data_IF_788315165397
#
_entry.id   IF_788315165397
#
_cell.length_a   1.000
_cell.length_b   1.000
_cell.length_c   1.000
_cell.angle_alpha   90.00
_cell.angle_beta   90.00
_cell.angle_gamma   90.00
#
_symmetry.space_group_name_H-M   'P 1'
#
loop_
_entity.id
_entity.type
_entity.pdbx_description
1 polymer ?
#
# COMPACT_ATOMS: atom_id res chain seq x y z
N UNK A 1 -15.97 -80.63 -41.29
CA UNK A 1 -16.13 -78.96 -40.57
C UNK A 1 -17.72 -79.04 -40.27
N UNK A 2 -18.23 -79.65 -39.23
CA UNK A 2 -19.71 -79.44 -38.98
C UNK A 2 -19.59 -78.16 -37.74
N UNK A 3 -19.42 -77.18 -38.66
CA UNK A 3 -19.93 -76.00 -37.91
C UNK A 3 -21.74 -76.31 -37.31
N UNK A 4 -21.49 -76.72 -36.05
CA UNK A 4 -23.27 -77.15 -35.38
C UNK A 4 -23.34 -75.85 -35.32
N UNK A 5 -24.34 -75.19 -35.91
CA UNK A 5 -24.83 -74.01 -36.22
C UNK A 5 -26.45 -74.26 -35.13
N UNK A 6 -26.34 -73.65 -34.12
CA UNK A 6 -27.66 -72.93 -33.06
C UNK A 6 -28.78 -74.08 -33.10
N UNK A 7 -28.58 -75.38 -32.28
CA UNK A 7 -29.47 -76.26 -32.38
C UNK A 7 -30.61 -75.62 -31.54
N UNK A 8 -31.70 -74.44 -31.83
CA UNK A 8 -32.94 -74.48 -31.19
C UNK A 8 -33.12 -75.23 -30.66
N UNK A 9 -33.24 -76.27 -29.34
CA UNK A 9 -33.83 -76.58 -28.95
C UNK A 9 -34.65 -75.53 -27.36
N UNK A 10 -36.38 -75.79 -27.87
CA UNK A 10 -37.12 -74.83 -27.25
C UNK A 10 -36.63 -74.14 -25.79
N UNK A 11 -36.22 -73.40 -25.54
CA UNK A 11 -35.66 -72.62 -24.86
C UNK A 11 -34.37 -72.99 -24.53
N UNK A 12 -33.17 -73.48 -24.68
CA UNK A 12 -31.83 -74.13 -24.45
C UNK A 12 -30.70 -73.94 -25.05
N UNK A 13 -29.97 -72.94 -25.07
CA UNK A 13 -28.84 -72.43 -25.68
C UNK A 13 -27.37 -73.21 -25.35
N UNK A 14 -26.83 -74.10 -26.86
CA UNK A 14 -25.84 -74.87 -26.49
C UNK A 14 -24.59 -73.67 -26.71
N UNK A 15 -23.87 -73.92 -26.32
CA UNK A 15 -22.62 -73.00 -26.40
C UNK A 15 -21.70 -73.84 -26.86
N UNK A 16 -20.76 -73.40 -28.10
CA UNK A 16 -19.39 -73.75 -28.77
C UNK A 16 -18.70 -73.99 -27.71
N UNK A 17 -17.32 -74.84 -27.97
CA UNK A 17 -16.22 -74.50 -27.30
C UNK A 17 -15.44 -73.10 -27.38
N UNK A 18 -15.63 -72.65 -28.51
CA UNK A 18 -14.68 -71.45 -28.92
C UNK A 18 -15.62 -70.28 -28.44
N UNK A 19 -16.61 -70.17 -28.20
CA UNK A 19 -17.52 -68.84 -27.54
C UNK A 19 -17.25 -68.98 -25.73
N UNK A 20 -17.25 -70.23 -25.48
CA UNK A 20 -16.98 -70.59 -23.91
C UNK A 20 -16.07 -69.90 -23.76
N UNK A 21 -14.74 -70.29 -24.35
CA UNK A 21 -13.44 -69.82 -23.48
C UNK A 21 -13.13 -68.38 -23.56
N UNK A 22 -13.97 -68.03 -25.28
CA UNK A 22 -13.69 -66.58 -24.95
C UNK A 22 -14.56 -65.99 -23.92
N UNK A 23 -15.54 -66.44 -23.76
CA UNK A 23 -16.62 -66.00 -22.26
C UNK A 23 -16.04 -65.96 -21.18
N UNK A 24 -15.37 -67.22 -20.71
CA UNK A 24 -14.02 -67.31 -19.48
C UNK A 24 -13.00 -66.55 -19.79
N UNK A 25 -12.31 -66.28 -20.49
CA UNK A 25 -11.28 -65.49 -20.95
C UNK A 25 -11.67 -63.82 -20.26
N UNK A 26 -12.64 -63.68 -20.90
CA UNK A 26 -13.36 -62.34 -20.81
C UNK A 26 -13.84 -61.74 -19.05
N UNK A 27 -13.99 -63.16 -18.54
CA UNK A 27 -15.20 -63.06 -17.02
C UNK A 27 -13.88 -62.89 -16.14
N UNK A 28 -12.22 -63.97 -16.24
CA UNK A 28 -11.30 -64.02 -16.09
C UNK A 28 -10.57 -62.26 -15.68
N UNK A 29 -10.75 -61.62 -17.05
CA UNK A 29 -9.83 -60.46 -17.38
C UNK A 29 -10.77 -59.12 -16.52
N UNK A 30 -12.02 -59.67 -16.11
CA UNK A 30 -12.53 -58.86 -15.82
C UNK A 30 -12.79 -58.84 -14.23
N UNK A 31 -12.84 -60.26 -13.62
CA UNK A 31 -12.35 -60.25 -12.38
C UNK A 31 -11.27 -59.52 -11.45
N UNK A 32 -9.69 -59.69 -12.46
CA UNK A 32 -8.43 -59.40 -12.66
C UNK A 32 -8.70 -57.34 -12.09
N UNK A 33 -9.29 -57.05 -13.28
CA UNK A 33 -9.42 -55.92 -13.31
C UNK A 33 -10.03 -55.24 -12.58
N UNK A 34 -11.29 -55.40 -11.84
CA UNK A 34 -12.64 -55.98 -10.60
C UNK A 34 -11.43 -55.68 -9.27
N UNK A 35 -10.51 -56.86 -9.32
CA UNK A 35 -9.71 -56.59 -8.07
C UNK A 35 -8.34 -55.21 -8.05
N UNK A 36 -8.03 -55.36 -9.35
CA UNK A 36 -7.09 -54.10 -9.29
C UNK A 36 -7.97 -53.15 -9.43
N UNK A 37 -8.83 -52.37 -9.36
CA UNK A 37 -9.86 -51.40 -9.24
C UNK A 37 -9.80 -51.01 -7.81
N UNK A 38 -10.57 -52.16 -6.90
CA UNK A 38 -10.79 -52.35 -5.73
C UNK A 38 -9.25 -51.98 -4.93
N UNK A 39 -8.17 -52.49 -5.65
CA UNK A 39 -7.03 -51.97 -4.23
C UNK A 39 -6.63 -50.48 -4.50
N UNK A 40 -7.39 -50.02 -5.75
CA UNK A 40 -6.87 -48.75 -6.10
C UNK A 40 -7.63 -47.78 -5.51
N UNK A 41 -9.49 -48.00 -5.59
CA UNK A 41 -9.75 -47.58 -4.24
C UNK A 41 -9.72 -47.37 -3.35
N UNK A 42 -9.26 -48.87 -2.65
CA UNK A 42 -8.69 -48.31 -0.99
C UNK A 42 -7.70 -47.69 -1.01
N UNK A 43 -6.69 -47.69 -1.71
CA UNK A 43 -5.19 -47.14 -1.67
C UNK A 43 -5.76 -45.43 -1.62
N UNK A 44 -6.27 -44.79 -2.77
CA UNK A 44 -7.66 -43.39 -2.63
C UNK A 44 -7.69 -43.27 -1.42
N UNK A 45 -9.01 -44.42 -0.63
CA UNK A 45 -9.36 -43.96 0.84
C UNK A 45 -8.52 -43.61 1.68
N UNK A 46 -7.35 -44.43 2.02
CA UNK A 46 -6.44 -43.88 2.66
C UNK A 46 -5.58 -42.90 2.48
N UNK A 47 -5.08 -42.31 1.53
CA UNK A 47 -4.56 -41.28 0.88
C UNK A 47 -5.39 -40.13 1.52
N UNK A 48 -6.76 -40.45 1.03
CA UNK A 48 -7.55 -39.34 1.69
C UNK A 48 -8.06 -39.05 2.80
N UNK A 49 -7.94 -40.14 3.86
CA UNK A 49 -7.76 -39.81 5.09
C UNK A 49 -6.65 -39.22 5.99
N UNK A 50 -5.79 -39.78 4.94
CA UNK A 50 -3.99 -38.94 5.55
C UNK A 50 -4.56 -37.22 5.02
N UNK A 51 -5.05 -37.41 3.98
CA UNK A 51 -4.71 -35.83 3.60
C UNK A 51 -5.80 -35.12 4.42
N UNK A 52 -7.32 -35.92 4.64
CA UNK A 52 -7.69 -35.04 6.01
C UNK A 52 -6.87 -34.90 7.15
N UNK A 53 -6.39 -35.96 7.48
CA UNK A 53 -5.30 -35.49 8.90
C UNK A 53 -4.43 -34.38 8.82
N UNK A 54 -3.42 -34.30 7.63
CA UNK A 54 -3.07 -33.19 7.43
C UNK A 54 -3.56 -31.89 6.90
N UNK A 55 -4.52 -31.77 7.20
CA UNK A 55 -5.40 -30.62 7.05
C UNK A 55 -6.21 -30.27 7.43
N UNK A 56 -6.26 -31.01 9.43
CA UNK A 56 -6.22 -30.57 10.10
C UNK A 56 -5.83 -30.35 10.74
N UNK A 57 -4.70 -30.62 10.93
CA UNK A 57 -3.40 -30.35 11.38
C UNK A 57 -2.70 -28.86 11.15
N UNK A 58 -2.79 -28.63 9.88
CA UNK A 58 -2.33 -27.31 9.34
C UNK A 58 -3.11 -26.55 9.81
N UNK A 59 -4.76 -26.76 9.62
CA UNK A 59 -5.93 -25.96 10.24
C UNK A 59 -5.26 -25.50 11.77
N UNK A 60 -5.26 -26.11 12.51
CA UNK A 60 -4.81 -26.04 13.86
C UNK A 60 -3.49 -24.82 14.33
N UNK A 61 -2.61 -25.57 13.27
CA UNK A 61 -1.17 -24.57 13.06
C UNK A 61 -1.63 -23.00 12.67
N UNK A 62 -2.46 -23.02 11.56
CA UNK A 62 -3.11 -21.49 11.11
C UNK A 62 -4.00 -20.64 12.17
N UNK A 63 -4.64 -21.81 12.85
CA UNK A 63 -5.38 -21.07 13.84
C UNK A 63 -4.68 -20.73 15.18
N UNK A 64 -3.86 -21.29 15.82
CA UNK A 64 -2.63 -20.84 16.56
C UNK A 64 -1.70 -19.70 16.04
N UNK A 65 -1.10 -19.67 15.06
CA UNK A 65 -1.53 -18.46 14.20
C UNK A 65 -1.76 -17.40 14.44
N UNK A 66 -3.08 -17.47 13.58
CA UNK A 66 -4.04 -16.12 13.89
C UNK A 66 -4.00 -15.70 15.50
N UNK A 67 -4.15 -16.34 16.41
CA UNK A 67 -4.35 -16.21 17.95
C UNK A 67 -2.91 -15.35 18.20
N UNK A 68 -1.55 -15.93 17.70
CA UNK A 68 -0.88 -15.21 17.85
C UNK A 68 -0.58 -13.92 17.44
N UNK A 69 -1.14 -13.61 16.45
CA UNK A 69 -1.39 -12.50 15.30
C UNK A 69 -2.60 -11.67 15.97
N UNK A 70 -3.26 -11.99 16.59
CA UNK A 70 -4.45 -11.30 17.69
C UNK A 70 -3.89 -10.50 18.47
N UNK A 71 -2.74 -11.46 19.69
CA UNK A 71 -2.29 -11.07 20.44
C UNK A 71 -1.77 -9.64 20.55
N UNK A 72 -0.28 -10.39 19.21
CA UNK A 72 0.51 -9.13 19.15
C UNK A 72 -0.05 -7.79 18.29
N UNK A 73 -1.64 -7.61 17.80
CA UNK A 73 -2.48 -6.92 17.47
C UNK A 73 -2.83 -5.84 18.40
N UNK A 74 -3.21 -6.67 19.76
CA UNK A 74 -3.66 -5.91 21.30
C UNK A 74 -2.35 -5.43 21.66
N UNK A 75 -1.21 -5.89 21.76
CA UNK A 75 0.32 -5.38 22.27
C UNK A 75 0.25 -4.04 21.73
N UNK A 76 0.47 -4.19 20.30
CA UNK A 76 0.77 -2.83 19.62
C UNK A 76 -0.36 -1.52 19.77
N UNK A 77 -1.75 -1.87 19.70
CA UNK A 77 -2.67 -1.18 19.90
C UNK A 77 -2.50 -0.45 21.39
N UNK A 78 -1.97 -1.11 22.32
CA UNK A 78 -1.60 -0.78 23.99
C UNK A 78 -0.54 0.16 23.74
N UNK A 79 0.61 -0.14 22.59
CA UNK A 79 1.55 0.64 22.54
C UNK A 79 1.92 1.89 22.03
N UNK A 80 0.68 1.84 21.15
CA UNK A 80 0.00 3.13 20.46
C UNK A 80 -0.36 3.91 21.15
N UNK A 81 -1.50 3.52 22.31
CA UNK A 81 -2.50 4.25 22.91
C UNK A 81 -1.50 5.21 23.98
N UNK A 82 0.10 4.60 24.30
CA UNK A 82 0.59 4.52 25.48
C UNK A 82 1.61 6.13 24.80
N UNK A 83 2.32 5.42 23.51
CA UNK A 83 2.76 6.52 22.56
C UNK A 83 2.18 8.21 22.61
N UNK A 84 0.90 7.89 22.06
CA UNK A 84 -0.39 8.89 22.10
C UNK A 84 -0.43 9.75 23.48
N UNK A 85 -0.62 8.85 24.17
CA UNK A 85 -0.75 9.63 25.79
C UNK A 85 0.93 9.83 26.22
N UNK A 86 1.91 9.80 26.36
CA UNK A 86 3.10 10.10 26.73
C UNK A 86 3.66 11.73 25.64
N UNK A 87 2.62 11.13 23.93
CA UNK A 87 3.04 12.68 23.52
C UNK A 87 2.30 13.89 23.47
N UNK A 88 1.12 13.36 24.08
CA UNK A 88 0.00 14.58 24.44
C UNK A 88 0.34 15.05 25.82
N UNK A 89 0.73 14.58 27.10
CA UNK A 89 1.90 14.96 28.12
C UNK A 89 3.35 15.47 27.74
N UNK A 90 3.95 15.21 26.66
CA UNK A 90 4.69 15.61 26.31
C UNK A 90 4.57 17.41 25.54
N UNK A 91 3.71 17.38 24.44
CA UNK A 91 3.37 18.43 24.32
C UNK A 91 2.47 19.88 25.35
N UNK A 92 1.44 19.05 26.09
CA UNK A 92 1.56 19.97 27.34
C UNK A 92 2.44 20.74 28.22
N UNK A 93 3.39 19.72 28.34
CA UNK A 93 4.21 20.26 29.24
C UNK A 93 5.07 21.17 28.93
N UNK A 94 5.83 20.98 27.15
CA UNK A 94 6.12 22.19 26.14
C UNK A 94 5.50 23.10 26.18
N UNK A 95 4.30 23.38 25.88
CA UNK A 95 3.29 23.87 26.30
C UNK A 95 3.05 24.86 27.43
N UNK A 96 3.30 24.32 28.60
CA UNK A 96 3.25 25.03 29.99
C UNK A 96 4.51 25.65 30.17
N UNK A 97 5.73 24.91 29.57
CA UNK A 97 6.79 25.36 29.68
C UNK A 97 6.90 27.09 28.81
N UNK A 98 6.76 26.97 27.79
CA UNK A 98 6.39 28.22 26.98
C UNK A 98 5.82 29.47 27.69
N UNK A 99 4.79 28.80 28.12
CA UNK A 99 3.87 29.95 28.63
C UNK A 99 4.63 30.53 29.83
N UNK A 100 5.11 29.69 30.68
CA UNK A 100 5.86 30.31 31.68
C UNK A 100 7.50 31.11 31.14
N UNK A 101 8.40 30.95 30.17
CA UNK A 101 9.30 31.61 29.87
C UNK A 101 8.85 33.00 29.08
N UNK A 102 7.55 32.96 28.70
CA UNK A 102 6.48 34.04 27.56
C UNK A 102 6.13 35.31 29.14
N UNK A 103 6.10 34.33 30.39
CA UNK A 103 5.42 35.37 31.36
C UNK A 103 7.24 36.06 31.83
N UNK A 104 7.78 35.43 32.20
CA UNK A 104 8.70 35.77 32.15
C UNK A 104 9.88 36.81 31.73
N UNK A 105 9.32 36.59 30.30
CA UNK A 105 9.91 37.49 29.72
C UNK A 105 9.16 39.12 29.00
N UNK A 106 8.34 39.31 29.35
CA UNK A 106 7.11 40.25 29.82
C UNK A 106 7.46 40.61 31.08
N UNK A 107 7.88 39.90 31.91
CA UNK A 107 8.15 40.39 33.53
C UNK A 107 9.39 41.01 33.36
N UNK A 108 10.49 40.37 32.64
CA UNK A 108 12.02 41.00 32.46
C UNK A 108 11.46 42.10 31.44
N UNK A 109 10.59 42.31 31.19
CA UNK A 109 10.29 43.75 29.98
C UNK A 109 9.56 44.81 30.61
N UNK A 110 9.09 44.49 31.36
CA UNK A 110 8.14 45.10 32.20
C UNK A 110 9.59 46.13 33.57
N UNK A 111 10.18 45.59 33.62
CA UNK A 111 11.66 45.38 34.45
C UNK A 111 12.44 46.24 33.92
N UNK A 112 12.75 46.24 32.52
CA UNK A 112 13.91 47.11 31.73
C UNK A 112 13.37 48.27 32.01
N UNK A 113 11.68 48.61 31.43
CA UNK A 113 10.93 49.95 31.74
C UNK A 113 10.72 50.21 32.41
N UNK A 114 10.91 50.31 33.88
CA UNK A 114 10.76 51.07 35.19
C UNK A 114 12.49 51.55 35.29
N UNK A 115 13.50 50.48 34.80
CA UNK A 115 14.52 50.77 35.31
C UNK A 115 14.54 52.06 33.97
N UNK A 116 14.46 52.12 32.60
CA UNK A 116 14.64 53.13 32.06
C UNK A 116 13.80 54.11 32.47
N UNK A 117 12.70 54.18 33.35
CA UNK A 117 11.90 55.54 33.63
C UNK A 117 13.06 55.97 35.04
N UNK A 118 13.22 55.37 35.63
CA UNK A 118 14.27 55.59 36.91
C UNK A 118 15.59 56.68 36.74
N UNK A 119 15.96 55.91 35.65
CA UNK A 119 17.43 56.45 34.69
C UNK A 119 17.10 57.51 34.07
N UNK A 120 16.18 58.03 33.68
CA UNK A 120 15.56 59.38 33.11
C UNK A 120 14.84 60.37 34.04
N UNK A 121 14.61 59.78 35.06
CA UNK A 121 14.09 60.47 37.06
C UNK A 121 15.54 61.46 36.86
N UNK A 122 16.49 60.16 37.39
CA UNK A 122 17.72 60.71 37.78
C UNK A 122 18.60 61.77 36.86
N UNK A 123 18.29 61.87 35.61
CA UNK A 123 19.30 62.59 34.76
C UNK A 123 18.29 63.86 34.61
N UNK A 124 17.05 63.63 34.63
CA UNK A 124 16.16 64.83 34.90
C UNK A 124 16.65 65.71 35.94
N UNK A 125 16.84 65.23 37.15
CA UNK A 125 17.54 65.81 38.81
C UNK A 125 19.19 66.14 38.28
N UNK A 126 19.91 65.34 37.70
CA UNK A 126 21.09 66.04 37.27
C UNK A 126 21.26 67.44 36.35
N UNK A 127 20.31 67.22 35.51
CA UNK A 127 20.13 68.42 34.73
C UNK A 127 19.48 69.63 35.90
N UNK A 128 18.72 69.32 36.67
CA UNK A 128 18.62 70.39 37.94
C UNK A 128 19.84 70.94 38.30
N UNK A 129 20.46 69.84 39.04
CA UNK A 129 21.25 70.64 39.81
C UNK A 129 22.40 71.09 39.38
N UNK A 130 22.37 70.54 38.03
CA UNK A 130 23.81 71.43 37.24
C UNK A 130 23.33 72.86 37.02
N UNK A 131 22.36 73.06 36.76
CA UNK A 131 21.68 74.70 36.59
C UNK A 131 21.81 75.66 37.57
N UNK A 132 21.61 74.69 38.80
CA UNK A 132 21.53 75.13 40.28
C UNK A 132 23.08 75.56 40.60
N UNK A 133 23.88 74.62 40.46
CA UNK A 133 25.36 74.95 40.33
C UNK A 133 25.21 75.57 39.54
N UNK A 134 25.53 76.22 38.31
CA UNK A 134 26.07 77.44 37.36
C UNK A 134 25.68 78.54 37.75
N UNK A 135 24.06 78.49 38.33
CA UNK A 135 23.93 79.79 38.97
C UNK A 135 24.15 80.12 39.99
N UNK A 136 24.51 79.48 41.04
CA UNK A 136 26.00 79.37 42.36
C UNK A 136 26.93 80.00 42.03
N UNK A 137 27.54 79.15 40.97
CA UNK A 137 28.96 79.47 39.97
C UNK A 137 28.91 80.95 39.46
N UNK A 138 27.84 81.52 38.59
CA UNK A 138 27.91 83.06 38.59
C UNK A 138 27.76 83.92 39.44
N UNK A 139 27.20 83.78 40.55
CA UNK A 139 26.46 84.36 41.97
C UNK A 139 27.74 84.28 42.77
N UNK A 140 28.90 83.49 42.91
CA UNK A 140 30.15 83.20 43.34
C UNK A 140 31.11 84.25 42.42
N UNK A 141 31.29 84.28 41.55
CA UNK A 141 31.89 84.90 40.77
C UNK A 141 32.08 86.11 40.35
N UNK A 142 30.53 86.48 40.65
CA UNK A 142 30.10 88.24 40.75
C UNK A 142 30.55 88.64 41.85
N UNK A 143 30.31 87.48 43.22
CA UNK A 143 30.91 88.28 44.63
C UNK A 143 32.29 88.06 44.50
N UNK A 144 33.21 86.95 43.83
CA UNK A 144 34.67 87.50 43.62
C UNK A 144 35.37 88.47 43.13
N UNK A 145 34.79 88.64 41.87
CA UNK A 145 34.68 89.93 40.71
C UNK A 145 34.44 90.93 42.22
N UNK A 146 33.82 91.49 42.62
CA UNK A 146 33.19 92.52 43.49
C UNK A 146 34.50 92.66 44.68
N UNK A 147 35.03 91.55 45.18
CA UNK A 147 36.07 91.86 46.22
C UNK A 147 37.35 91.39 45.36
N UNK A 148 37.70 91.35 44.01
CA UNK A 148 38.79 91.03 43.48
C UNK A 148 39.21 92.69 42.99
N UNK A 149 37.62 93.72 42.84
CA UNK A 149 37.74 94.70 42.81
C UNK A 149 38.04 95.95 43.08
N UNK A 150 37.28 95.27 44.74
CA UNK A 150 37.85 96.11 46.09
C UNK A 150 38.88 95.99 46.64
N UNK A 151 39.94 94.65 46.47
CA UNK A 151 40.98 94.25 45.97
C UNK A 151 42.49 94.83 45.42
N UNK A 152 41.96 95.00 43.96
CA UNK A 152 41.98 95.86 43.02
C UNK A 152 42.78 97.30 43.54
N UNK A 153 41.46 97.92 43.57
CA UNK A 153 41.54 99.14 44.71
C UNK A 153 42.75 99.22 45.66
N UNK A 154 42.70 98.20 46.51
CA UNK A 154 43.22 98.01 47.42
C UNK A 154 45.00 97.63 46.98
N UNK A 155 45.44 97.14 46.03
CA UNK A 155 46.67 96.58 45.73
C UNK A 155 46.92 97.62 44.69
N UNK A 156 46.31 99.09 44.26
CA UNK A 156 46.79 100.32 43.49
C UNK A 156 47.17 101.12 44.82
N UNK A 157 47.44 100.70 46.02
CA UNK A 157 48.12 101.07 46.67
C UNK A 157 49.42 100.12 47.75
N UNK A 158 49.85 99.04 47.04
CA UNK A 158 51.15 98.26 47.50
C UNK A 158 52.11 98.05 46.01
N UNK A 159 53.33 97.61 46.42
CA UNK A 159 54.36 97.74 45.25
C UNK A 159 54.24 96.15 44.42
N UNK A 160 54.62 96.20 43.09
CA UNK A 160 54.89 94.90 42.70
C UNK A 160 55.95 94.51 42.17
N UNK A 161 56.24 92.96 42.47
CA UNK A 161 57.16 92.54 41.69
C UNK A 161 57.20 91.35 40.56
N UNK A 162 57.71 90.92 40.00
CA UNK A 162 57.85 89.88 38.90
C UNK A 162 57.98 88.98 39.12
N UNK A 163 56.98 88.31 38.85
CA UNK A 163 57.37 86.61 38.23
C UNK A 163 55.36 86.76 37.20
N UNK A 164 55.12 86.77 36.34
CA UNK A 164 53.86 86.30 35.89
C UNK A 164 53.74 86.52 34.10
N UNK A 165 54.63 85.40 33.70
CA UNK A 165 55.12 86.04 32.33
C UNK A 165 55.77 84.95 31.79
N UNK A 166 54.63 83.22 31.85
CA UNK A 166 54.04 82.01 31.26
C UNK A 166 52.69 81.78 31.89
N UNK A 167 52.10 81.15 31.01
CA UNK A 167 52.26 80.69 29.90
C UNK A 167 50.93 80.67 29.31
N UNK A 168 50.60 80.69 27.75
CA UNK A 168 49.31 80.76 27.06
C UNK A 168 50.07 80.21 25.63
N UNK A 169 49.69 78.47 25.80
CA UNK A 169 49.43 77.55 24.44
C UNK A 169 48.72 76.19 24.67
N UNK A 170 47.80 76.37 23.66
CA UNK A 170 47.14 74.78 22.82
C UNK A 170 46.37 75.62 22.10
N UNK A 171 46.77 75.31 21.34
CA UNK A 171 46.14 74.97 19.32
C UNK A 171 46.92 74.14 19.00
N UNK A 172 46.27 72.94 18.00
CA UNK A 172 46.71 72.03 17.54
C UNK A 172 46.16 70.85 18.17
N UNK A 173 45.04 70.40 17.44
CA UNK A 173 44.77 69.21 16.77
C UNK A 173 43.58 69.15 16.04
N UNK A 174 43.38 68.64 14.87
CA UNK A 174 42.15 68.34 14.04
C UNK A 174 42.55 68.52 12.09
N UNK A 175 43.47 67.99 11.87
CA UNK A 175 43.67 67.82 10.49
C UNK A 175 43.56 66.13 9.55
N UNK A 176 42.75 65.16 10.45
CA UNK A 176 42.99 64.06 9.73
C UNK A 176 41.12 63.53 9.62
N UNK A 177 40.47 64.05 10.23
CA UNK A 177 38.95 63.52 9.98
C UNK A 177 38.30 64.13 8.40
N UNK A 178 39.08 65.41 7.78
CA UNK A 178 38.50 65.62 7.06
C UNK A 178 38.18 64.89 5.79
N UNK A 179 39.57 63.85 5.26
CA UNK A 179 39.55 62.84 3.86
C UNK A 179 38.17 62.05 4.30
N UNK A 180 38.25 61.34 5.33
CA UNK A 180 37.82 59.93 5.79
C UNK A 180 36.28 60.52 6.08
N UNK A 181 35.99 61.93 5.88
CA UNK A 181 34.36 62.14 5.78
C UNK A 181 33.63 62.25 4.43
N UNK A 182 34.72 63.51 3.57
CA UNK A 182 34.58 63.10 2.13
C UNK A 182 34.29 61.54 1.41
N UNK A 183 35.06 60.51 1.80
CA UNK A 183 34.67 59.86 1.06
C UNK A 183 33.84 58.67 1.51
N UNK A 184 33.38 58.70 2.71
CA UNK A 184 32.00 58.27 3.19
C UNK A 184 30.85 58.78 2.70
N UNK A 185 30.63 60.13 2.61
CA UNK A 185 29.70 60.86 1.83
C UNK A 185 29.60 60.43 0.47
N UNK A 186 30.85 60.31 -0.75
CA UNK A 186 30.31 59.72 -1.60
C UNK A 186 30.27 58.12 -1.84
N UNK A 187 30.18 57.35 -0.66
CA UNK A 187 29.34 56.04 -0.67
C UNK A 187 28.11 56.17 -0.37
N UNK A 188 27.65 57.18 0.45
CA UNK A 188 26.72 57.34 1.43
C UNK A 188 25.44 57.85 -0.26
N UNK A 189 26.28 58.77 -0.86
CA UNK A 189 25.32 59.62 -2.17
C UNK A 189 25.15 58.28 -3.45
N UNK A 190 25.78 57.26 -3.82
CA UNK A 190 26.08 56.24 -4.12
C UNK A 190 24.44 55.70 -4.09
N UNK A 191 24.77 55.11 -2.83
CA UNK A 191 23.57 53.96 -2.28
C UNK A 191 22.19 55.18 -2.10
N UNK A 192 21.87 56.12 -1.69
CA UNK A 192 21.04 56.92 -1.84
C UNK A 192 20.53 57.04 -3.26
N UNK A 193 21.28 57.02 -4.36
CA UNK A 193 21.11 56.98 -5.99
C UNK A 193 20.35 55.55 -6.12
N UNK A 194 20.76 54.66 -5.53
CA UNK A 194 20.26 53.43 -5.96
C UNK A 194 18.96 53.19 -5.22
N UNK A 195 18.82 53.87 -4.23
CA UNK A 195 17.57 53.31 -3.59
C UNK A 195 16.46 54.53 -4.05
N UNK A 196 16.97 55.73 -4.88
CA UNK A 196 15.85 56.78 -5.44
C UNK A 196 15.46 56.24 -6.66
N UNK A 197 16.03 55.35 -7.50
CA UNK A 197 16.02 55.07 -8.65
C UNK A 197 14.71 54.57 -8.66
N UNK A 198 13.94 55.19 -10.06
CA UNK A 198 12.17 54.77 -10.32
C UNK A 198 11.95 53.87 -10.85
N UNK A 199 12.73 53.01 -11.18
CA UNK A 199 12.34 51.70 -11.82
C UNK A 199 12.63 50.38 -10.96
N UNK A 200 12.24 50.09 -9.49
CA UNK A 200 12.29 49.33 -8.86
C UNK A 200 11.63 49.48 -7.38
N UNK A 201 10.60 49.64 -7.55
CA UNK A 201 9.54 49.42 -6.43
C UNK A 201 9.44 48.20 -6.16
N UNK A 202 9.69 47.12 -4.96
CA UNK A 202 8.33 47.63 -3.99
C UNK A 202 8.56 48.23 -2.55
N UNK A 203 9.22 49.37 -2.18
CA UNK A 203 9.66 49.34 -0.88
C UNK A 203 8.90 50.74 -0.42
N UNK A 204 7.67 51.26 -1.28
CA UNK A 204 6.45 51.81 -0.64
C UNK A 204 5.92 51.84 0.02
N UNK A 205 5.49 50.18 -0.19
CA UNK A 205 4.10 49.88 1.09
C UNK A 205 4.61 49.66 2.73
N UNK A 206 6.13 49.20 3.18
CA UNK A 206 6.10 48.67 4.04
C UNK A 206 6.71 50.19 5.55
N UNK A 207 7.35 51.35 4.43
CA UNK A 207 7.75 52.36 5.58
C UNK A 207 6.52 53.01 6.46
N UNK A 208 5.35 53.16 5.75
CA UNK A 208 4.59 53.38 6.44
C UNK A 208 3.65 52.63 8.12
N UNK A 209 4.77 51.36 8.22
CA UNK A 209 4.53 50.59 9.38
C UNK A 209 5.31 50.99 10.42
N UNK A 210 6.38 51.40 11.14
CA UNK A 210 7.08 51.53 11.92
C UNK A 210 8.09 52.80 11.81
N UNK A 211 7.19 54.22 11.97
CA UNK A 211 7.74 55.16 12.30
C UNK A 211 7.01 55.65 13.77
N UNK A 212 7.62 55.93 14.58
CA UNK A 212 7.40 56.64 16.09
C UNK A 212 7.02 57.69 15.88
N UNK A 213 5.87 58.83 16.07
CA UNK A 213 5.62 59.88 16.22
C UNK A 213 6.79 60.82 16.65
N UNK A 214 7.17 61.74 15.25
CA UNK A 214 8.34 62.57 15.37
C UNK A 214 7.49 63.78 16.15
N UNK A 215 7.73 63.74 17.43
CA UNK A 215 8.21 64.91 18.12
C UNK A 215 9.30 65.58 18.45
N UNK A 216 9.73 66.77 17.69
CA UNK A 216 10.44 67.96 18.13
C UNK A 216 10.92 68.93 17.34
N UNK A 217 10.67 69.77 17.08
CA UNK A 217 11.89 70.96 16.99
C UNK A 217 13.16 70.45 16.92
N UNK A 218 14.44 70.90 16.68
CA UNK A 218 14.67 71.94 16.24
C UNK A 218 15.86 72.26 15.23
N UNK A 219 16.13 73.57 15.13
CA UNK A 219 17.85 74.03 14.53
C UNK A 219 18.21 73.62 13.05
N UNK A 220 19.40 74.33 12.87
CA UNK A 220 19.90 74.18 11.53
C UNK A 220 20.77 73.94 12.12
N UNK A 221 20.91 72.76 12.07
CA UNK A 221 21.84 71.64 11.66
C UNK A 221 21.71 70.72 10.31
N UNK A 222 22.35 71.11 9.14
CA UNK A 222 22.06 70.20 7.94
C UNK A 222 22.65 68.82 8.07
N UNK A 223 21.18 68.54 8.35
CA UNK A 223 20.92 66.96 8.51
C UNK A 223 21.15 66.38 7.26
N UNK A 224 21.98 65.29 6.76
CA UNK A 224 22.40 64.61 6.35
C UNK A 224 21.55 64.02 5.82
N UNK A 225 20.25 63.87 4.32
CA UNK A 225 19.27 63.35 3.63
C UNK A 225 19.72 61.65 3.64
N UNK A 226 20.22 61.11 4.42
CA UNK A 226 20.77 59.47 4.30
C UNK A 226 19.90 58.89 5.65
N UNK A 227 19.19 59.41 6.26
CA UNK A 227 18.56 58.88 7.74
C UNK A 227 17.57 57.95 7.28
N UNK A 228 17.72 57.31 6.62
CA UNK A 228 16.29 56.35 5.75
C UNK A 228 17.24 55.23 5.11
N UNK A 229 18.61 55.23 5.10
CA UNK A 229 19.45 54.65 4.55
C UNK A 229 19.73 53.56 5.34
N UNK A 230 20.31 53.69 6.54
CA UNK A 230 20.70 52.45 7.69
C UNK A 230 19.47 51.73 7.84
N UNK A 231 17.53 52.24 8.46
CA UNK A 231 16.47 51.43 7.71
C UNK A 231 16.47 50.56 6.71
N UNK A 232 16.62 51.04 5.52
CA UNK A 232 16.59 50.64 4.00
C UNK A 232 17.72 49.30 3.89
N UNK A 233 19.17 49.17 4.24
CA UNK A 233 20.09 48.57 4.67
C UNK A 233 19.65 47.14 5.68
N UNK A 234 18.98 47.92 6.26
CA UNK A 234 18.73 46.73 7.49
C UNK A 234 17.13 45.88 6.89
N UNK A 235 16.66 46.40 6.63
CA UNK A 235 15.28 45.51 5.44
C UNK A 235 16.05 45.00 4.50
N UNK A 236 16.79 45.44 3.88
CA UNK A 236 17.59 44.42 2.85
C UNK A 236 18.39 43.03 3.17
N UNK A 237 18.79 43.27 3.92
CA UNK A 237 19.41 42.88 5.07
C UNK A 237 18.93 40.85 5.60
N UNK A 238 17.06 41.43 6.03
CA UNK A 238 16.30 40.97 6.32
C UNK A 238 15.81 40.32 5.55
N UNK A 239 15.42 40.50 4.25
CA UNK A 239 15.14 40.21 2.86
C UNK A 239 15.98 38.89 2.58
N UNK A 240 17.44 39.27 2.35
CA UNK A 240 18.45 38.39 2.04
C UNK A 240 18.24 37.08 3.08
N UNK A 241 18.18 37.57 4.75
CA UNK A 241 18.25 36.40 5.26
C UNK A 241 16.81 35.45 4.67
N UNK A 242 15.30 35.85 4.83
CA UNK A 242 14.24 35.23 4.40
C UNK A 242 14.40 34.76 3.23
N UNK A 243 15.04 34.57 2.73
CA UNK A 243 15.54 34.48 1.30
C UNK A 243 16.28 33.23 1.32
N UNK A 244 17.15 32.27 2.85
CA UNK A 244 17.67 31.56 2.71
C UNK A 244 16.64 30.18 3.65
N UNK A 245 15.88 30.67 4.26
CA UNK A 245 15.04 30.44 4.84
C UNK A 245 13.81 30.00 4.35
N UNK A 246 13.37 30.87 2.93
CA UNK A 246 12.18 30.54 2.30
C UNK A 246 12.81 28.89 0.67
N UNK A 247 14.30 29.33 0.57
CA UNK A 247 14.84 27.94 -0.22
C UNK A 247 14.86 26.46 0.78
N UNK A 248 14.91 26.99 2.10
CA UNK A 248 14.70 25.94 2.91
C UNK A 248 13.70 24.93 2.91
N UNK A 249 12.90 26.09 3.48
CA UNK A 249 11.32 26.01 3.15
C UNK A 249 10.67 24.75 2.16
N UNK A 250 11.36 25.45 0.91
CA UNK A 250 10.81 24.99 -0.46
C UNK A 250 11.15 23.65 -0.75
N UNK A 251 12.48 23.67 -0.13
CA UNK A 251 13.34 22.01 -0.76
C UNK A 251 13.07 21.16 -0.27
N UNK A 252 12.34 21.40 1.30
CA UNK A 252 11.38 20.55 2.08
C UNK A 252 10.23 19.81 1.77
N UNK A 253 9.34 21.37 1.23
CA UNK A 253 8.37 21.09 0.72
C UNK A 253 8.84 20.18 -0.97
N UNK A 254 9.62 20.86 -1.46
CA UNK A 254 10.00 19.63 -2.82
C UNK A 254 10.48 18.50 -2.61
N UNK A 255 11.03 17.49 -1.13
CA UNK A 255 11.40 16.26 -1.10
C UNK A 255 10.37 15.44 -0.88
N UNK A 256 8.62 16.59 0.36
CA UNK A 256 7.45 15.56 0.47
C UNK A 256 6.59 15.59 -0.78
N UNK A 257 6.60 16.07 -1.60
CA UNK A 257 5.72 16.32 -2.86
C UNK A 257 6.27 15.12 -3.92
N UNK A 258 7.92 15.54 -3.75
CA UNK A 258 8.21 14.90 -4.84
C UNK A 258 9.47 13.64 -4.09
N UNK A 259 9.36 12.11 -3.25
CA UNK A 259 10.30 12.33 -3.18
C UNK A 259 11.22 10.97 -3.83
N UNK A 260 10.93 10.98 -4.89
CA UNK A 260 11.03 10.26 -5.82
C UNK A 260 12.91 10.85 -6.22
N UNK A 261 12.89 12.50 -6.52
CA UNK A 261 13.94 13.23 -6.78
C UNK A 261 14.39 13.20 -6.23
N UNK A 262 16.02 12.23 -6.06
CA UNK A 262 17.10 12.51 -5.49
C UNK A 262 18.22 13.38 -6.40
N UNK A 263 17.67 14.76 -5.80
CA UNK A 263 18.60 16.05 -6.43
C UNK A 263 19.91 16.24 -5.57
N UNK A 264 20.65 15.99 -5.88
CA UNK A 264 22.07 16.12 -5.10
C UNK A 264 22.20 17.10 -4.04
N UNK A 265 22.49 17.00 -3.23
CA UNK A 265 23.10 17.95 -2.34
C UNK A 265 24.24 18.58 -2.36
N UNK A 266 23.72 19.90 -3.31
CA UNK A 266 24.99 20.92 -3.42
C UNK A 266 24.59 22.04 -2.40
N UNK A 267 25.39 22.31 -1.04
CA UNK A 267 24.89 23.10 0.40
C UNK A 267 25.92 24.18 -0.01
N UNK A 268 26.66 24.42 -0.86
CA UNK A 268 27.75 25.06 -1.32
C UNK A 268 27.72 26.42 -2.26
N UNK A 269 26.55 26.92 -2.62
CA UNK A 269 26.64 27.75 -3.08
C UNK A 269 25.66 29.27 -1.95
N UNK A 270 27.32 29.71 -1.63
CA UNK A 270 27.42 31.30 -0.45
C UNK A 270 25.73 32.05 -1.41
N UNK A 271 25.36 32.27 -2.71
CA UNK A 271 24.41 33.05 -2.66
C UNK A 271 22.96 32.16 -3.19
N UNK A 272 21.68 32.40 -2.79
CA UNK A 272 20.67 31.69 -3.62
C UNK A 272 20.22 32.97 -4.05
N UNK A 273 19.45 32.82 -5.45
CA UNK A 273 19.09 33.49 -6.46
C UNK A 273 17.96 32.90 -6.65
N UNK A 274 17.00 34.71 -6.80
CA UNK A 274 15.41 34.00 -6.92
C UNK A 274 14.79 33.09 -7.67
N UNK A 275 15.31 33.44 -9.18
CA UNK A 275 15.67 32.58 -10.33
C UNK A 275 15.47 31.19 -10.10
N UNK A 276 16.44 30.35 -9.03
CA UNK A 276 16.58 29.24 -8.88
C UNK A 276 15.22 28.53 -7.89
N UNK A 277 14.90 29.58 -7.03
CA UNK A 277 13.48 29.69 -6.42
C UNK A 277 12.27 29.20 -7.10
N UNK A 278 12.31 30.45 -8.64
CA UNK A 278 11.27 30.09 -9.18
C UNK A 278 11.17 28.59 -10.10
N UNK A 279 12.50 28.19 -10.85
CA UNK A 279 12.22 27.23 -11.61
C UNK A 279 11.80 25.82 -10.23
N UNK A 280 12.09 25.84 -9.06
CA UNK A 280 11.65 25.02 -8.38
C UNK A 280 10.26 24.67 -7.71
N UNK A 281 9.83 26.13 -7.73
CA UNK A 281 8.07 26.16 -7.48
C UNK A 281 7.50 26.25 -9.07
N UNK A 282 7.88 26.38 -10.26
CA UNK A 282 7.14 26.07 -11.31
C UNK A 282 7.60 24.35 -11.93
N UNK A 283 8.32 23.92 -11.59
CA UNK A 283 8.44 22.67 -11.52
C UNK A 283 7.50 21.56 -10.51
N UNK A 284 7.44 21.93 -9.31
CA UNK A 284 6.33 21.92 -8.29
C UNK A 284 4.91 21.78 -9.00
N UNK A 285 4.76 22.77 -9.59
CA UNK A 285 3.18 23.30 -10.00
C UNK A 285 2.93 22.27 -11.40
N UNK A 286 3.55 21.94 -12.48
CA UNK A 286 3.66 21.33 -13.55
C UNK A 286 3.40 19.88 -13.17
N UNK A 287 4.10 19.21 -11.91
CA UNK A 287 3.57 17.75 -11.71
C UNK A 287 2.35 17.40 -10.82
N UNK A 288 2.20 18.58 -10.13
CA UNK A 288 0.59 18.51 -9.07
C UNK A 288 -0.01 18.23 -10.34
N UNK A 289 -0.53 19.58 -11.68
CA UNK A 289 -1.16 19.55 -12.91
C UNK A 289 -1.30 17.91 -13.70
N UNK A 290 -0.41 17.26 -13.51
CA UNK A 290 -0.16 16.15 -14.23
C UNK A 290 -1.08 14.94 -13.39
N UNK A 291 -0.66 15.26 -11.99
CA UNK A 291 -1.63 14.36 -10.91
C UNK A 291 -3.47 14.32 -10.75
N UNK A 292 -3.67 15.99 -11.27
CA UNK A 292 -5.33 16.33 -11.22
C UNK A 292 -5.91 15.62 -12.63
N UNK A 293 -5.20 15.19 -13.78
CA UNK A 293 -5.40 14.84 -14.99
C UNK A 293 -5.54 13.40 -14.69
N UNK A 294 -5.13 12.31 -13.71
CA UNK A 294 -5.20 11.01 -13.74
C UNK A 294 -6.37 10.62 -12.92
N UNK A 295 -7.53 11.40 -12.60
CA UNK A 295 -8.60 10.73 -11.25
C UNK A 295 -9.47 10.39 -12.15
N UNK A 296 -9.53 9.58 -13.03
CA UNK A 296 -10.29 8.48 -13.90
C UNK A 296 -9.75 7.31 -13.63
N UNK A 297 -9.04 7.09 -13.06
CA UNK A 297 -8.55 5.43 -12.88
C UNK A 297 -9.49 5.23 -11.49
N UNK A 298 -10.31 4.36 -11.45
CA UNK A 298 -10.73 3.81 -10.07
C UNK A 298 -9.71 3.56 -9.16
N UNK A 299 -9.59 3.72 -8.05
CA UNK A 299 -8.89 3.51 -6.75
C UNK A 299 -8.28 2.10 -6.93
N UNK A 300 -6.79 1.69 -6.86
CA UNK A 300 -5.88 0.82 -6.89
C UNK A 300 -6.88 -0.05 -5.69
N UNK A 301 -7.61 0.53 -5.07
CA UNK A 301 -8.31 -0.55 -3.98
C UNK A 301 -9.63 -1.12 -4.60
N UNK A 302 -9.86 -0.47 -5.20
CA UNK A 302 -11.52 -0.90 -6.26
C UNK A 302 -10.93 -1.89 -7.21
N UNK A 303 -10.12 -1.52 -7.77
CA UNK A 303 -9.35 -2.53 -8.80
C UNK A 303 -8.98 -3.95 -8.38
N UNK A 304 -8.23 -4.07 -7.44
CA UNK A 304 -8.11 -5.43 -6.60
C UNK A 304 -9.43 -5.63 -5.95
N UNK A 305 -10.31 -5.12 -5.40
CA UNK A 305 -11.29 -5.40 -5.05
C UNK A 305 -12.41 -6.05 -6.25
N UNK A 306 -12.16 -5.88 -7.36
CA UNK A 306 -13.24 -6.39 -8.61
C UNK A 306 -12.14 -7.80 -8.93
N UNK A 307 -10.87 -7.58 -9.20
CA UNK A 307 -9.78 -8.49 -8.64
C UNK A 307 -10.06 -9.88 -8.51
N UNK A 308 -9.99 -9.57 -7.00
CA UNK A 308 -10.39 -10.50 -6.35
C UNK A 308 -12.03 -11.15 -5.76
N UNK A 309 -12.76 -10.47 -6.56
CA UNK A 309 -14.27 -11.11 -6.50
C UNK A 309 -14.39 -11.82 -7.87
N UNK A 310 -13.32 -12.17 -8.87
CA UNK A 310 -13.23 -13.02 -10.18
C UNK A 310 -12.78 -13.94 -9.44
N UNK A 311 -11.46 -13.53 -9.02
CA UNK A 311 -10.84 -14.50 -8.43
C UNK A 311 -11.66 -15.87 -7.68
N UNK A 312 -12.17 -15.26 -7.02
CA UNK A 312 -13.25 -16.31 -5.94
C UNK A 312 -13.93 -16.95 -6.91
N UNK A 313 -15.08 -15.85 -7.71
CA UNK A 313 -15.98 -16.50 -8.59
C UNK A 313 -15.42 -17.86 -9.05
N UNK A 314 -14.13 -17.58 -10.06
CA UNK A 314 -14.02 -18.74 -10.89
C UNK A 314 -12.46 -19.69 -10.02
N UNK A 315 -12.45 -19.84 -8.93
CA UNK A 315 -11.90 -20.10 -8.12
C UNK A 315 -10.53 -20.50 -8.35
N UNK A 316 -9.81 -18.94 -8.67
CA UNK A 316 -8.00 -18.76 -9.38
C UNK A 316 -7.39 -18.13 -8.15
N UNK A 317 -6.06 -18.23 -8.20
CA UNK A 317 -5.51 -17.75 -7.19
C UNK A 317 -4.65 -16.43 -8.36
N UNK A 318 -4.62 -16.34 -9.26
CA UNK A 318 -3.83 -15.75 -10.11
C UNK A 318 -5.10 -15.02 -11.18
N UNK A 319 -5.09 -13.66 -11.63
CA UNK A 319 -5.55 -12.83 -12.78
C UNK A 319 -5.49 -13.65 -13.69
N UNK A 320 -4.41 -14.02 -14.25
CA UNK A 320 -4.10 -14.41 -15.02
C UNK A 320 -4.96 -15.51 -15.63
N UNK A 321 -4.98 -16.58 -14.70
CA UNK A 321 -6.04 -17.47 -15.03
C UNK A 321 -7.53 -17.52 -14.44
N UNK A 322 -8.26 -15.64 -14.40
CA UNK A 322 -9.21 -15.82 -14.73
C UNK A 322 -9.82 -16.15 -16.06
N UNK A 323 -9.43 -15.51 -17.43
CA UNK A 323 -9.50 -15.42 -18.33
C UNK A 323 -9.37 -16.97 -18.73
N UNK A 324 -8.82 -17.82 -19.26
CA UNK A 324 -8.68 -19.44 -19.69
C UNK A 324 -9.74 -19.99 -18.63
N UNK A 325 -9.96 -19.51 -17.45
CA UNK A 325 -11.21 -20.14 -16.38
C UNK A 325 -12.17 -20.15 -16.67
N UNK A 326 -12.49 -18.81 -17.30
CA UNK A 326 -13.60 -18.30 -18.15
C UNK A 326 -14.06 -19.03 -18.93
N UNK A 327 -12.78 -18.63 -20.12
CA UNK A 327 -13.24 -19.63 -21.36
C UNK A 327 -13.58 -21.58 -21.23
N UNK A 328 -12.78 -22.35 -20.01
CA UNK A 328 -13.39 -23.23 -19.92
C UNK A 328 -14.38 -23.53 -19.15
N UNK A 329 -14.81 -22.63 -18.58
CA UNK A 329 -16.33 -23.08 -17.94
C UNK A 329 -17.43 -22.69 -18.97
N UNK A 330 -17.32 -21.43 -19.99
CA UNK A 330 -18.09 -21.43 -21.05
C UNK A 330 -18.42 -22.38 -22.34
N UNK A 331 -16.67 -23.56 -22.81
CA UNK A 331 -16.56 -24.09 -23.51
C UNK A 331 -17.21 -25.56 -22.73
N UNK A 332 -17.30 -25.70 -21.96
CA UNK A 332 -17.70 -26.89 -20.85
C UNK A 332 -19.07 -26.77 -20.89
N UNK A 333 -19.54 -25.24 -20.32
CA UNK A 333 -21.49 -25.31 -20.47
C UNK A 333 -21.88 -25.94 -21.97
N UNK A 334 -21.27 -24.92 -23.16
CA UNK A 334 -21.40 -25.34 -24.57
C UNK A 334 -21.52 -26.60 -24.61
N UNK A 335 -20.59 -27.64 -24.13
CA UNK A 335 -20.59 -29.10 -24.61
C UNK A 335 -21.61 -30.13 -23.84
N UNK A 336 -21.82 -29.56 -22.58
CA UNK A 336 -22.89 -29.75 -21.64
C UNK A 336 -24.03 -30.13 -22.21
N UNK A 337 -24.38 -28.13 -22.93
CA UNK A 337 -26.02 -28.32 -23.28
C UNK A 337 -25.88 -28.87 -24.25
N UNK A 338 -24.93 -29.07 -25.92
CA UNK A 338 -24.99 -30.07 -26.98
C UNK A 338 -25.17 -31.05 -26.57
N UNK A 339 -24.16 -31.69 -25.13
CA UNK A 339 -24.85 -33.21 -24.83
C UNK A 339 -26.41 -33.32 -24.59
N UNK A 340 -26.69 -32.52 -23.58
CA UNK A 340 -28.23 -32.69 -23.13
C UNK A 340 -29.47 -32.43 -23.91
N UNK A 341 -28.76 -31.56 -25.35
CA UNK A 341 -29.81 -31.81 -26.51
C UNK A 341 -29.81 -33.03 -27.51
N UNK A 342 -28.54 -33.82 -27.21
CA UNK A 342 -28.56 -34.71 -28.33
C UNK A 342 -28.61 -35.87 -27.48
N UNK A 343 -29.07 -36.08 -25.45
CA UNK A 343 -29.52 -36.84 -24.82
C UNK A 343 -31.31 -36.47 -25.21
N UNK A 344 -31.51 -35.29 -25.26
CA UNK A 344 -33.05 -35.07 -25.29
C UNK A 344 -34.02 -35.90 -26.12
N UNK A 345 -33.23 -35.37 -27.63
CA UNK A 345 -33.42 -35.84 -29.35
C UNK A 345 -33.35 -37.66 -29.16
N UNK A 346 -32.57 -37.86 -28.68
CA UNK A 346 -32.37 -39.37 -28.30
C UNK A 346 -33.49 -40.13 -27.71
N UNK A 347 -33.77 -39.62 -26.85
CA UNK A 347 -35.06 -40.04 -25.85
C UNK A 347 -36.28 -39.82 -25.93
N UNK A 348 -36.28 -38.82 -26.90
CA UNK A 348 -37.48 -38.12 -27.01
C UNK A 348 -37.95 -37.37 -26.19
N UNK A 349 -37.72 -36.77 -25.77
CA UNK A 349 -37.95 -35.59 -24.40
C UNK A 349 -38.29 -34.56 -25.12
N UNK A 350 -39.21 -33.41 -24.32
CA UNK A 350 -39.54 -32.42 -24.61
C UNK A 350 -38.41 -31.54 -24.51
N UNK A 351 -38.32 -30.76 -25.32
CA UNK A 351 -36.95 -29.48 -25.26
C UNK A 351 -36.64 -28.70 -24.16
N UNK A 352 -38.01 -28.70 -23.36
CA UNK A 352 -38.36 -27.30 -22.65
C UNK A 352 -37.91 -28.43 -20.92
N UNK A 353 -37.68 -29.91 -20.91
CA UNK A 353 -37.67 -30.81 -20.01
C UNK A 353 -36.41 -30.43 -19.06
N UNK A 354 -36.57 -30.18 -17.78
CA UNK A 354 -35.01 -29.61 -16.39
C UNK A 354 -33.98 -31.17 -16.45
N UNK A 355 -32.80 -30.52 -16.77
CA UNK A 355 -31.49 -31.88 -16.85
C UNK A 355 -31.92 -32.68 -16.35
N UNK A 356 -32.54 -32.69 -14.88
CA UNK A 356 -32.67 -33.64 -13.68
C UNK A 356 -33.98 -34.76 -14.35
N UNK A 357 -34.77 -34.32 -14.84
CA UNK A 357 -35.74 -35.22 -15.75
C UNK A 357 -34.78 -36.26 -16.66
N UNK A 358 -33.73 -35.86 -17.14
CA UNK A 358 -32.84 -36.27 -18.36
C UNK A 358 -32.01 -37.31 -17.61
N UNK A 359 -31.71 -36.65 -16.65
CA UNK A 359 -30.74 -37.47 -15.54
C UNK A 359 -31.10 -38.90 -15.63
N UNK A 360 -32.17 -38.55 -14.77
CA UNK A 360 -33.00 -39.77 -14.19
C UNK A 360 -33.66 -40.75 -15.11
N UNK A 361 -34.11 -40.07 -16.62
CA UNK A 361 -34.82 -41.33 -17.42
C UNK A 361 -33.33 -42.13 -17.85
N UNK A 362 -32.37 -41.25 -18.35
CA UNK A 362 -30.77 -42.49 -18.70
C UNK A 362 -30.49 -43.18 -17.48
N UNK A 363 -30.64 -42.77 -16.21
CA UNK A 363 -30.30 -43.58 -14.83
C UNK A 363 -31.59 -44.69 -14.36
N UNK A 364 -32.66 -44.35 -15.06
CA UNK A 364 -33.56 -45.34 -15.15
C UNK A 364 -33.18 -46.43 -16.51
N UNK A 365 -33.20 -46.06 -17.14
CA UNK A 365 -32.95 -46.85 -18.57
C UNK A 365 -31.40 -47.53 -18.40
N UNK A 366 -30.72 -47.26 -17.40
CA UNK A 366 -29.38 -47.88 -17.27
C UNK A 366 -29.14 -49.19 -16.08
N UNK A 367 -30.25 -48.81 -15.02
CA UNK A 367 -30.99 -49.60 -14.05
C UNK A 367 -31.41 -50.59 -14.63
N UNK A 368 -32.56 -50.10 -15.54
CA UNK A 368 -33.39 -51.76 -16.24
C UNK A 368 -32.79 -52.47 -16.93
N UNK A 369 -31.52 -51.84 -17.95
CA UNK A 369 -30.77 -52.72 -18.87
C UNK A 369 -30.02 -53.30 -18.02
N UNK A 370 -29.61 -52.78 -16.79
CA UNK A 370 -28.75 -53.75 -15.61
C UNK A 370 -29.22 -55.09 -15.02
N UNK A 371 -30.68 -54.83 -14.59
CA UNK A 371 -30.88 -55.78 -14.00
C UNK A 371 -31.67 -57.07 -15.50
N UNK A 372 -32.53 -56.28 -16.11
CA UNK A 372 -32.60 -57.62 -17.69
C UNK A 372 -30.71 -58.01 -17.99
N UNK A 373 -29.99 -57.43 -17.85
CA UNK A 373 -28.43 -58.48 -18.46
C UNK A 373 -28.52 -59.27 -17.23
N UNK A 374 -28.16 -59.10 -15.88
CA UNK A 374 -28.42 -60.08 -15.02
C UNK A 374 -29.70 -61.01 -14.82
N UNK A 375 -30.38 -60.72 -14.64
CA UNK A 375 -31.67 -61.86 -14.87
C UNK A 375 -31.53 -62.57 -16.30
N UNK A 376 -31.02 -62.40 -17.28
CA UNK A 376 -30.85 -63.35 -18.69
C UNK A 376 -29.74 -64.29 -18.31
N UNK A 377 -28.90 -63.54 -17.32
CA UNK A 377 -27.52 -64.19 -16.97
C UNK A 377 -27.59 -65.19 -16.10
N UNK A 378 -28.24 -64.95 -14.76
CA UNK A 378 -29.05 -66.10 -14.18
C UNK A 378 -29.46 -66.76 -14.74
N UNK A 379 -30.82 -66.82 -15.48
CA UNK A 379 -31.29 -67.94 -16.36
C UNK A 379 -30.89 -69.05 -16.97
N UNK A 380 -29.64 -68.05 -17.74
CA UNK A 380 -28.68 -68.98 -19.07
C UNK A 380 -27.77 -70.35 -17.86
N UNK A 381 -26.84 -69.40 -17.15
CA UNK A 381 -26.14 -70.27 -16.56
C UNK A 381 -26.63 -70.65 -14.56
N UNK A 382 -27.65 -70.07 -14.05
CA UNK A 382 -27.87 -70.47 -13.01
C UNK A 382 -27.52 -69.98 -11.92
N UNK A 383 -26.34 -69.75 -11.81
CA UNK A 383 -25.09 -69.05 -11.10
C UNK A 383 -25.33 -67.64 -10.85
N UNK A 384 -25.01 -67.26 -9.72
CA UNK A 384 -24.92 -65.56 -9.23
C UNK A 384 -23.73 -65.25 -8.97
N UNK A 385 -22.50 -65.78 -9.43
CA UNK A 385 -20.91 -65.67 -8.81
C UNK A 385 -20.36 -66.05 -10.47
N UNK A 386 -19.50 -64.64 -10.47
CA UNK A 386 -18.76 -64.63 -11.59
C UNK A 386 -17.78 -65.84 -11.68
N UNK A 387 -17.23 -66.19 -10.66
CA UNK A 387 -16.13 -67.72 -10.37
C UNK A 387 -17.07 -69.15 -10.78
N UNK A 388 -18.32 -68.86 -10.22
CA UNK A 388 -18.91 -70.19 -9.95
C UNK A 388 -19.33 -70.15 -11.84
N UNK A 389 -19.59 -69.34 -12.38
CA UNK A 389 -19.85 -69.06 -14.00
C UNK A 389 -18.70 -69.89 -14.67
N UNK A 390 -17.61 -69.09 -14.45
CA UNK A 390 -15.88 -69.61 -15.10
C UNK A 390 -16.54 -71.02 -14.52
N UNK A 391 -16.42 -71.69 -13.85
CA UNK A 391 -15.72 -73.01 -13.57
C UNK A 391 -17.16 -74.00 -14.08
N UNK A 392 -18.17 -73.56 -14.27
CA UNK A 392 -19.20 -74.05 -14.89
C UNK A 392 -19.22 -74.26 -16.47
N UNK A 393 -18.39 -72.71 -17.43
CA UNK A 393 -18.03 -72.88 -18.27
C UNK A 393 -16.77 -73.81 -18.93
N UNK A 394 -15.78 -74.22 -17.58
CA UNK A 394 -14.92 -74.85 -17.70
C UNK A 394 -15.40 -76.03 -17.15
N UNK A 395 -16.69 -77.05 -16.74
CA UNK A 395 -16.97 -78.21 -16.83
C UNK A 395 -17.59 -78.42 -18.03
N UNK A 396 -18.44 -77.77 -18.82
CA UNK A 396 -18.48 -77.76 -20.29
C UNK A 396 -17.89 -77.69 -21.23
N UNK A 397 -16.31 -77.14 -21.14
CA UNK A 397 -15.59 -77.51 -22.16
C UNK A 397 -15.11 -78.76 -21.88
N UNK A 398 -14.87 -79.25 -20.93
CA UNK A 398 -14.47 -80.77 -20.65
C UNK A 398 -15.20 -82.54 -21.02
N UNK A 399 -17.03 -81.94 -20.39
CA UNK A 399 -18.17 -82.36 -20.96
C UNK A 399 -18.67 -82.79 -22.30
N UNK A 400 -18.65 -81.11 -22.41
CA UNK A 400 -19.36 -81.12 -23.96
C UNK A 400 -18.29 -82.34 -25.07
N UNK A 401 -16.97 -82.35 -25.64
CA UNK A 401 -16.61 -83.49 -26.65
C UNK A 401 -17.29 -84.82 -25.95
N UNK A 402 -17.05 -85.01 -25.09
CA UNK A 402 -17.41 -86.74 -24.14
C UNK A 402 -19.12 -86.76 -24.82
N UNK A 403 -19.74 -85.81 -24.91
CA UNK A 403 -21.33 -85.62 -25.15
C UNK A 403 -21.35 -85.54 -26.52
N UNK A 404 -20.42 -84.91 -27.65
CA UNK A 404 -20.74 -84.82 -28.98
C UNK A 404 -19.98 -86.16 -29.38
N UNK A 405 -19.03 -86.44 -29.03
CA UNK A 405 -18.38 -88.33 -29.23
C UNK A 405 -19.79 -89.26 -29.12
N UNK A 406 -20.30 -89.35 -28.08
CA UNK A 406 -21.19 -90.08 -27.47
C UNK A 406 -22.40 -89.84 -28.28
N UNK A 407 -23.13 -88.60 -28.76
CA UNK A 407 -24.11 -88.25 -29.50
C UNK A 407 -24.21 -88.40 -30.92
N UNK A 408 -22.51 -88.23 -31.29
CA UNK A 408 -22.42 -88.87 -32.60
C UNK A 408 -22.42 -90.43 -33.04
N UNK A 409 -21.49 -91.11 -32.27
CA UNK A 409 -21.67 -92.43 -32.12
C UNK A 409 -23.05 -93.14 -32.61
N UNK A 410 -24.34 -92.34 -31.35
CA UNK A 410 -25.43 -92.77 -31.68
C UNK A 410 -26.23 -92.35 -32.90
N UNK A 411 -26.27 -91.13 -33.84
CA UNK A 411 -26.41 -90.98 -34.88
C UNK A 411 -25.83 -92.00 -35.53
N UNK A 412 -24.94 -92.29 -35.54
CA UNK A 412 -24.25 -93.53 -36.80
C UNK A 412 -24.69 -94.75 -36.24
N UNK A 413 -24.95 -95.19 -35.39
CA UNK A 413 -25.45 -96.52 -35.04
C UNK A 413 -27.04 -96.64 -35.12
N UNK A 414 -27.60 -95.79 -34.72
CA UNK A 414 -29.13 -95.61 -35.18
C UNK A 414 -30.00 -95.30 -37.23
N UNK A 415 -28.36 -94.69 -37.95
CA UNK A 415 -28.68 -94.14 -39.12
C UNK A 415 -29.42 -92.61 -39.17
N UNK A 416 -29.74 -91.98 -38.03
CA UNK A 416 -30.51 -91.01 -37.63
C UNK A 416 -29.49 -89.81 -38.29
N UNK A 417 -30.23 -88.77 -38.80
CA UNK A 417 -29.21 -87.33 -39.68
C UNK A 417 -29.58 -86.88 -38.16
N UNK A 418 -30.71 -86.30 -37.55
CA UNK A 418 -30.61 -85.08 -36.36
C UNK A 418 -30.74 -85.73 -35.08
N UNK A 419 -30.35 -85.06 -33.62
CA UNK A 419 -30.08 -85.36 -32.27
C UNK A 419 -31.61 -85.78 -31.96
N UNK A 420 -32.65 -84.93 -32.32
CA UNK A 420 -34.28 -85.35 -31.89
C UNK A 420 -34.75 -86.37 -31.99
N UNK A 421 -33.84 -86.97 -33.30
CA UNK A 421 -34.79 -88.61 -34.08
C UNK A 421 -34.00 -89.99 -33.56
N UNK A 422 -32.88 -89.34 -31.79
CA UNK A 422 -32.60 -90.49 -31.53
C UNK A 422 -33.02 -91.16 -30.77
N UNK A 423 -34.13 -90.31 -30.07
CA UNK A 423 -35.33 -90.83 -29.10
C UNK A 423 -36.32 -91.38 -29.62
N UNK A 424 -36.80 -90.94 -30.74
CA UNK A 424 -37.78 -91.42 -31.34
C UNK A 424 -37.45 -93.03 -32.23
N UNK A 425 -35.67 -92.98 -32.96
CA UNK A 425 -35.41 -94.40 -33.22
C UNK A 425 -34.93 -95.33 -32.16
N UNK A 426 -34.51 -94.53 -31.14
CA UNK A 426 -34.51 -95.43 -29.97
C UNK A 426 -35.52 -96.58 -29.40
N UNK A 427 -37.16 -95.38 -29.43
CA UNK A 427 -37.94 -96.22 -29.05
C UNK A 427 -38.77 -96.87 -30.06
N UNK A 428 -38.52 -96.75 -31.33
CA UNK A 428 -38.63 -97.38 -32.20
C UNK A 428 -38.08 -98.90 -32.63
N UNK A 429 -36.78 -99.13 -31.95
CA UNK A 429 -36.05 -100.30 -32.18
C UNK A 429 -36.50 -101.00 -30.96
N UNK A 430 -36.66 -100.55 -29.64
CA UNK A 430 -37.27 -101.01 -28.41
C UNK A 430 -38.57 -101.99 -28.78
N UNK A 431 -39.59 -101.33 -29.35
CA UNK A 431 -41.30 -101.40 -30.17
C UNK A 431 -40.71 -102.67 -31.43
N UNK A 432 -40.03 -102.89 -31.87
CA UNK A 432 -39.74 -104.15 -32.42
C UNK A 432 -39.23 -105.38 -31.92
N UNK A 433 -38.44 -105.32 -30.98
CA UNK A 433 -37.76 -105.87 -30.31
C UNK A 433 -38.62 -106.66 -29.17
N UNK A 434 -39.49 -106.61 -28.91
CA UNK A 434 -41.20 -106.86 -27.95
C UNK A 434 -41.54 -107.71 -28.96
#
# INVERSE_FOLDING_TARGET
MVSLVTLNFADRIVIDRQTSQAIRYALKTLLEETERQRKIVRGLIEDNQQLRAELRLERNHASRQEQRANDLDIIVENIKHKIRQLEDESIANASQQHNQVKELQKDKQVRYHQQADKLQEQEETIVRLEKELCRMGLEEEERIATQKKMFRQFCKRAPRTQLDQQYCVISEVNLVDSVFFCQMLKVLSRIDSIIRSPGRAPLVMHMQRKEPPRNSAKDNDQECGFEHLPLTIELWADQLLALKNLHRSLKKLFLQLMPWHTVAVQDDKECIRVEDLQLMVDEMSEEVESEEKKSHVPSQQTLYAIVSHFQKLFDVNSLNGVYPRMNEVYTKLGEMTNAMRNLRDLLELDTAAPPGVLVNTVGKLCSLFRENVTWQVEQLLGTQDIQSIIYKLEEHDDFFPAFQALTENLLHILGVRNLTDIVPAVQQLIWKAQ
#
